data_IF_196580349162
#
_entry.id   IF_196580349162
#
_cell.length_a   1.000
_cell.length_b   1.000
_cell.length_c   1.000
_cell.angle_alpha   90.00
_cell.angle_beta   90.00
_cell.angle_gamma   90.00
#
_symmetry.space_group_name_H-M   'P 1'
#
loop_
_entity.id
_entity.type
_entity.pdbx_description
1 polymer ?
2 branched ?
3 non-polymer ?
4 non-polymer ?
5 non-polymer ?
6 water ?
#
# COMPACT_ATOMS: atom_id res chain seq x y z
N UNK A 1 -21.94 -9.57 -4.27
CA UNK A 1 -22.98 -8.46 -4.17
C UNK A 1 -22.11 -7.21 -3.88
N UNK A 2 -22.61 -6.03 -3.46
CA UNK A 2 -21.60 -5.03 -3.02
C UNK A 2 -21.53 -3.84 -2.01
N UNK A 3 -20.94 -4.17 -0.86
CA UNK A 3 -20.58 -3.27 0.26
C UNK A 3 -19.04 -3.10 0.40
N UNK A 4 -18.25 -3.75 -0.47
CA UNK A 4 -16.78 -3.80 -0.38
C UNK A 4 -16.18 -2.65 -1.16
N UNK A 5 -15.54 -1.73 -0.43
CA UNK A 5 -14.90 -0.60 -1.06
C UNK A 5 -13.36 -0.60 -0.86
N UNK A 6 -12.62 -0.16 -1.88
CA UNK A 6 -11.19 0.10 -1.75
C UNK A 6 -10.71 1.38 -2.50
N UNK A 7 -10.09 2.32 -1.80
CA UNK A 7 -9.49 3.46 -2.55
C UNK A 7 -8.00 3.51 -2.33
N UNK A 8 -7.25 3.81 -3.39
CA UNK A 8 -5.81 3.85 -3.27
C UNK A 8 -5.33 5.06 -4.07
N UNK A 9 -4.57 5.95 -3.44
CA UNK A 9 -4.36 7.25 -4.08
C UNK A 9 -2.97 7.81 -3.78
N UNK A 10 -2.24 8.33 -4.79
CA UNK A 10 -0.98 8.95 -4.44
C UNK A 10 -1.23 10.11 -3.50
N UNK A 11 -0.20 10.50 -2.79
CA UNK A 11 -0.23 11.65 -1.90
C UNK A 11 -0.40 12.95 -2.72
N UNK A 12 -1.21 13.87 -2.18
CA UNK A 12 -1.55 15.16 -2.77
C UNK A 12 -0.43 16.21 -2.71
N UNK A 13 0.08 16.47 -1.49
CA UNK A 13 1.11 17.53 -1.23
C UNK A 13 2.31 17.36 -2.11
N UNK A 14 3.26 18.27 -1.94
CA UNK A 14 4.56 18.19 -2.54
C UNK A 14 5.46 17.25 -1.76
N UNK A 15 6.21 16.43 -2.48
CA UNK A 15 7.28 15.61 -1.93
C UNK A 15 8.55 16.07 -2.66
N UNK A 16 9.61 16.42 -1.91
CA UNK A 16 10.82 17.01 -2.44
C UNK A 16 12.02 16.06 -2.41
N UNK A 17 12.84 16.11 -3.44
CA UNK A 17 13.92 15.16 -3.60
C UNK A 17 14.91 15.33 -2.51
N UNK A 18 15.66 14.27 -2.22
CA UNK A 18 16.60 14.32 -1.12
C UNK A 18 16.26 13.39 0.00
N UNK A 19 17.01 13.53 1.08
CA UNK A 19 16.79 12.78 2.27
C UNK A 19 15.51 13.28 2.99
N UNK A 20 14.54 12.40 3.16
CA UNK A 20 13.28 12.83 3.80
C UNK A 20 13.58 13.04 5.26
N UNK A 21 13.18 14.22 5.82
CA UNK A 21 13.34 14.60 7.25
C UNK A 21 12.63 13.68 8.22
N UNK A 22 11.43 13.25 7.86
CA UNK A 22 10.70 12.24 8.59
C UNK A 22 10.08 11.24 7.68
N UNK A 23 9.26 10.41 8.29
CA UNK A 23 8.42 9.48 7.54
C UNK A 23 7.51 10.31 6.58
N UNK A 24 7.36 9.88 5.30
CA UNK A 24 6.53 10.57 4.33
C UNK A 24 5.63 9.58 3.58
N UNK A 25 4.33 9.87 3.58
CA UNK A 25 3.35 9.05 3.01
C UNK A 25 3.43 9.22 1.46
N UNK A 26 3.30 8.11 0.77
CA UNK A 26 3.38 8.06 -0.70
C UNK A 26 1.97 7.84 -1.17
N UNK A 27 1.23 6.93 -0.45
CA UNK A 27 -0.06 6.38 -0.81
C UNK A 27 -1.07 6.19 0.35
N UNK A 28 -2.28 6.59 0.06
CA UNK A 28 -3.35 6.39 1.03
C UNK A 28 -4.17 5.19 0.63
N UNK A 29 -4.51 4.31 1.57
CA UNK A 29 -5.24 3.11 1.21
C UNK A 29 -6.36 2.87 2.18
N UNK A 30 -7.59 2.88 1.70
CA UNK A 30 -8.74 2.82 2.60
C UNK A 30 -9.61 1.65 2.24
N UNK A 31 -10.04 0.89 3.24
CA UNK A 31 -10.72 -0.33 2.90
C UNK A 31 -11.75 -0.73 3.90
N UNK A 32 -12.94 -0.95 3.39
CA UNK A 32 -14.00 -1.47 4.26
C UNK A 32 -15.04 -2.28 3.53
N UNK A 33 -15.75 -3.03 4.37
CA UNK A 33 -16.93 -3.83 4.06
C UNK A 33 -17.72 -4.01 5.38
N UNK A 34 -19.02 -3.73 5.30
CA UNK A 34 -19.99 -4.00 6.35
C UNK A 34 -20.41 -5.47 6.34
N UNK A 35 -20.15 -6.18 5.23
CA UNK A 35 -20.36 -7.63 5.23
C UNK A 35 -19.34 -8.26 6.18
N UNK A 36 -19.70 -9.38 6.83
CA UNK A 36 -18.66 -10.20 7.49
C UNK A 36 -17.53 -10.59 6.53
N UNK A 37 -16.33 -10.66 7.10
CA UNK A 37 -15.13 -10.98 6.38
C UNK A 37 -14.09 -11.11 7.51
N UNK A 38 -12.98 -11.80 7.26
CA UNK A 38 -11.97 -11.94 8.30
C UNK A 38 -10.73 -11.03 8.19
N UNK A 39 -10.42 -10.48 7.01
CA UNK A 39 -9.27 -9.51 6.85
C UNK A 39 -8.87 -9.06 5.44
N UNK A 40 -7.73 -8.33 5.37
CA UNK A 40 -7.25 -7.76 4.08
C UNK A 40 -5.79 -8.03 3.82
N UNK A 41 -5.43 -8.19 2.55
CA UNK A 41 -4.04 -8.22 2.18
C UNK A 41 -3.70 -7.27 1.02
N UNK A 42 -2.48 -6.78 1.00
CA UNK A 42 -2.07 -6.13 -0.24
C UNK A 42 -0.84 -6.80 -0.83
N UNK A 43 -1.03 -7.32 -2.06
CA UNK A 43 -0.01 -8.07 -2.85
C UNK A 43 0.64 -7.16 -3.94
N UNK A 44 1.91 -6.76 -3.76
CA UNK A 44 2.52 -5.94 -4.81
C UNK A 44 2.77 -6.75 -6.14
N UNK A 45 2.28 -6.24 -7.24
CA UNK A 45 2.40 -6.93 -8.54
C UNK A 45 3.46 -6.28 -9.37
N UNK A 46 3.95 -7.02 -10.37
CA UNK A 46 4.99 -6.59 -11.27
C UNK A 46 6.23 -6.14 -10.60
N UNK A 47 6.86 -5.03 -11.06
CA UNK A 47 8.14 -4.58 -10.53
C UNK A 47 8.10 -4.11 -9.02
N UNK A 48 6.90 -4.02 -8.49
CA UNK A 48 6.59 -3.69 -7.14
C UNK A 48 6.69 -4.90 -6.27
N UNK A 49 6.82 -6.06 -6.91
CA UNK A 49 6.92 -7.33 -6.22
C UNK A 49 7.90 -7.16 -5.03
N UNK A 50 7.49 -7.53 -3.83
CA UNK A 50 8.35 -7.39 -2.69
C UNK A 50 8.13 -6.12 -1.86
N UNK A 51 7.06 -5.36 -2.10
CA UNK A 51 6.81 -4.12 -1.37
C UNK A 51 7.55 -2.83 -1.77
N UNK A 52 7.78 -2.63 -3.10
CA UNK A 52 8.58 -1.51 -3.62
C UNK A 52 7.86 -0.60 -4.54
N UNK A 53 8.25 0.68 -4.49
CA UNK A 53 7.97 1.64 -5.55
C UNK A 53 9.10 1.57 -6.53
N UNK A 54 8.80 1.59 -7.81
CA UNK A 54 9.91 1.62 -8.84
C UNK A 54 9.88 3.02 -9.56
N UNK A 55 11.01 3.70 -9.61
CA UNK A 55 11.08 5.04 -10.26
C UNK A 55 11.42 4.97 -11.76
N UNK A 56 11.26 6.12 -12.43
CA UNK A 56 11.59 6.23 -13.83
C UNK A 56 13.10 6.15 -14.06
N UNK A 57 13.91 6.32 -13.00
CA UNK A 57 15.34 6.15 -13.14
C UNK A 57 15.78 4.72 -12.81
N UNK A 58 14.85 3.80 -12.72
CA UNK A 58 15.17 2.40 -12.36
C UNK A 58 15.52 1.98 -10.92
N UNK A 59 15.39 2.91 -9.95
CA UNK A 59 15.62 2.67 -8.50
C UNK A 59 14.42 2.03 -7.79
N UNK A 60 14.68 1.13 -6.86
CA UNK A 60 13.54 0.50 -6.09
C UNK A 60 13.52 1.16 -4.71
N UNK A 61 12.38 1.68 -4.29
CA UNK A 61 12.24 2.17 -2.90
C UNK A 61 11.23 1.35 -2.08
N UNK A 62 11.67 0.85 -0.93
CA UNK A 62 10.77 0.01 -0.10
C UNK A 62 9.71 0.86 0.55
N UNK A 63 8.49 0.36 0.61
CA UNK A 63 7.33 1.06 1.25
C UNK A 63 7.03 0.36 2.59
N UNK A 64 6.25 1.01 3.47
CA UNK A 64 5.96 0.52 4.83
C UNK A 64 4.54 0.92 5.06
N UNK A 65 3.78 0.10 5.81
CA UNK A 65 2.37 0.27 6.15
C UNK A 65 2.23 0.55 7.65
N UNK A 66 1.26 1.36 8.05
CA UNK A 66 1.04 1.54 9.51
C UNK A 66 0.13 0.44 10.08
N UNK A 67 -0.91 0.07 9.33
CA UNK A 67 -1.97 -0.76 9.83
C UNK A 67 -1.75 -2.26 9.55
N UNK A 68 -0.82 -2.56 8.67
CA UNK A 68 -0.70 -3.91 8.23
C UNK A 68 0.67 -4.43 8.49
N UNK A 69 0.78 -5.77 8.65
CA UNK A 69 2.09 -6.39 8.85
C UNK A 69 2.60 -6.98 7.51
N UNK A 70 3.90 -6.85 7.24
CA UNK A 70 4.50 -7.38 5.99
C UNK A 70 4.87 -8.84 6.19
N UNK A 71 4.58 -9.70 5.21
CA UNK A 71 5.15 -11.08 5.28
C UNK A 71 5.88 -11.34 3.96
N UNK A 72 7.21 -11.42 3.99
CA UNK A 72 7.96 -11.63 2.72
C UNK A 72 7.70 -13.00 2.08
N UNK A 73 7.45 -13.98 2.94
CA UNK A 73 7.26 -15.33 2.58
C UNK A 73 6.11 -15.38 1.57
N UNK A 74 5.09 -14.55 1.77
CA UNK A 74 3.87 -14.51 0.99
C UNK A 74 3.78 -13.33 0.05
N UNK A 75 4.76 -12.45 0.03
CA UNK A 75 4.62 -11.22 -0.79
C UNK A 75 3.35 -10.46 -0.51
N UNK A 76 3.01 -10.25 0.74
CA UNK A 76 1.94 -9.37 1.10
C UNK A 76 2.01 -8.67 2.45
N UNK A 77 1.37 -7.53 2.52
CA UNK A 77 0.94 -6.96 3.83
C UNK A 77 -0.39 -7.62 4.25
N UNK A 78 -0.74 -7.70 5.53
CA UNK A 78 -2.07 -8.21 5.84
C UNK A 78 -2.58 -7.69 7.15
N UNK A 79 -3.90 -7.68 7.33
CA UNK A 79 -4.48 -7.34 8.62
C UNK A 79 -5.75 -8.16 8.83
N UNK A 80 -5.77 -8.91 9.92
CA UNK A 80 -6.96 -9.58 10.33
C UNK A 80 -7.80 -8.59 11.08
N UNK A 81 -8.90 -8.27 10.48
CA UNK A 81 -9.85 -7.30 10.98
C UNK A 81 -11.25 -7.71 10.52
N UNK A 82 -12.10 -7.98 11.53
CA UNK A 82 -13.52 -8.39 11.36
C UNK A 82 -14.53 -7.26 11.43
N UNK A 83 -14.04 -6.03 11.48
CA UNK A 83 -14.88 -4.87 11.64
C UNK A 83 -15.62 -4.43 10.38
N UNK A 84 -16.78 -3.73 10.56
CA UNK A 84 -17.52 -3.03 9.49
C UNK A 84 -16.95 -1.62 9.24
N UNK A 85 -16.03 -1.23 10.12
CA UNK A 85 -15.45 0.10 10.04
C UNK A 85 -14.23 0.11 9.15
N UNK A 86 -14.10 1.19 8.38
CA UNK A 86 -12.98 1.46 7.50
C UNK A 86 -11.60 1.43 8.09
N UNK A 87 -10.68 0.90 7.34
CA UNK A 87 -9.32 0.84 7.76
C UNK A 87 -8.67 1.98 7.00
N UNK A 88 -8.03 2.91 7.69
CA UNK A 88 -7.32 3.92 6.91
C UNK A 88 -5.87 3.69 7.15
N UNK A 89 -5.18 3.25 6.09
CA UNK A 89 -3.81 2.96 6.19
C UNK A 89 -3.06 3.94 5.33
N UNK A 90 -1.78 4.04 5.62
CA UNK A 90 -0.90 4.78 4.72
C UNK A 90 0.34 3.92 4.43
N UNK A 91 0.80 3.98 3.20
CA UNK A 91 2.09 3.41 2.85
C UNK A 91 3.08 4.56 2.64
N UNK A 92 4.17 4.43 3.34
CA UNK A 92 5.11 5.50 3.55
C UNK A 92 6.56 5.06 3.36
N UNK A 93 7.43 6.02 3.07
CA UNK A 93 8.87 5.83 3.17
C UNK A 93 9.39 6.39 4.55
N UNK A 94 10.42 5.75 5.12
CA UNK A 94 10.94 6.14 6.44
C UNK A 94 11.84 7.32 6.39
N UNK A 95 11.81 8.02 7.51
CA UNK A 95 12.74 9.07 7.84
C UNK A 95 14.10 8.69 7.30
N UNK A 96 14.69 9.56 6.45
CA UNK A 96 16.06 9.40 5.99
C UNK A 96 16.21 8.80 4.63
N UNK A 97 15.13 8.18 4.16
CA UNK A 97 15.11 7.67 2.78
C UNK A 97 15.45 8.74 1.68
N UNK A 98 16.45 8.47 0.84
CA UNK A 98 16.82 9.41 -0.17
C UNK A 98 15.87 9.24 -1.40
N UNK A 99 15.09 10.27 -1.75
CA UNK A 99 14.32 10.19 -2.99
C UNK A 99 14.94 11.14 -4.05
N UNK A 100 14.81 10.79 -5.33
CA UNK A 100 15.19 11.63 -6.47
C UNK A 100 14.00 12.41 -7.09
N UNK A 101 14.30 13.48 -7.88
CA UNK A 101 13.27 14.27 -8.54
C UNK A 101 12.74 13.52 -9.77
N UNK A 102 11.94 12.49 -9.52
CA UNK A 102 11.52 11.60 -10.60
C UNK A 102 10.18 11.05 -10.26
N UNK A 103 9.64 10.20 -11.11
CA UNK A 103 8.32 9.67 -10.93
C UNK A 103 8.42 8.25 -10.39
N UNK A 104 7.71 7.94 -9.28
CA UNK A 104 7.73 6.62 -8.65
C UNK A 104 6.38 5.89 -8.78
N UNK A 105 6.44 4.62 -9.15
CA UNK A 105 5.19 3.83 -9.39
C UNK A 105 5.01 2.66 -8.42
N UNK A 106 3.74 2.34 -8.17
CA UNK A 106 3.42 1.14 -7.38
C UNK A 106 2.24 0.52 -8.09
N UNK A 107 2.21 -0.78 -8.10
CA UNK A 107 1.05 -1.50 -8.60
C UNK A 107 0.85 -2.62 -7.62
N UNK A 108 -0.40 -2.92 -7.25
CA UNK A 108 -0.66 -4.22 -6.51
C UNK A 108 -2.09 -4.73 -6.70
N UNK A 109 -2.51 -5.66 -5.84
CA UNK A 109 -3.82 -6.21 -5.85
C UNK A 109 -4.23 -6.34 -4.40
N UNK A 110 -5.45 -5.91 -4.10
CA UNK A 110 -5.96 -5.90 -2.72
C UNK A 110 -6.90 -7.06 -2.60
N UNK A 111 -6.74 -7.90 -1.58
CA UNK A 111 -7.73 -8.95 -1.36
C UNK A 111 -8.40 -8.84 -0.01
N UNK A 112 -9.72 -9.10 -0.03
CA UNK A 112 -10.57 -9.33 1.17
C UNK A 112 -10.82 -10.85 1.29
N UNK A 113 -10.67 -11.36 2.50
CA UNK A 113 -10.81 -12.81 2.75
C UNK A 113 -11.57 -13.10 4.04
N UNK A 114 -12.01 -14.36 4.20
CA UNK A 114 -12.81 -14.88 5.33
C UNK A 114 -12.07 -16.11 5.82
N UNK A 115 -12.14 -16.40 7.12
CA UNK A 115 -11.60 -17.66 7.67
C UNK A 115 -12.67 -18.75 7.71
N UNK A 116 -12.28 -19.92 7.24
CA UNK A 116 -13.05 -21.12 7.50
C UNK A 116 -12.08 -22.17 8.00
N UNK A 117 -12.00 -22.25 9.34
CA UNK A 117 -11.44 -23.40 10.09
C UNK A 117 -9.98 -23.91 9.82
N UNK A 118 -8.96 -23.07 10.00
CA UNK A 118 -9.04 -21.63 10.01
C UNK A 118 -7.97 -21.31 8.95
N UNK A 119 -8.47 -21.06 7.74
CA UNK A 119 -7.72 -21.01 6.53
C UNK A 119 -8.50 -19.93 5.82
N UNK A 120 -7.78 -19.05 5.12
CA UNK A 120 -8.46 -17.92 4.48
C UNK A 120 -8.89 -18.20 3.02
N UNK A 121 -10.06 -17.67 2.62
CA UNK A 121 -10.56 -17.69 1.22
C UNK A 121 -10.89 -16.28 0.75
N UNK A 122 -10.33 -15.88 -0.38
CA UNK A 122 -10.48 -14.55 -0.97
C UNK A 122 -11.95 -14.44 -1.31
N UNK A 123 -12.58 -13.34 -0.94
CA UNK A 123 -14.04 -13.10 -1.27
C UNK A 123 -14.24 -11.90 -2.19
N UNK A 124 -13.32 -10.94 -2.10
CA UNK A 124 -13.24 -9.80 -3.04
C UNK A 124 -11.80 -9.43 -3.39
N UNK A 125 -11.59 -8.74 -4.49
CA UNK A 125 -10.25 -8.28 -4.90
C UNK A 125 -10.29 -7.10 -5.92
N UNK A 126 -9.33 -6.17 -5.84
CA UNK A 126 -9.24 -5.04 -6.80
C UNK A 126 -7.77 -4.70 -7.09
N UNK A 127 -7.41 -4.51 -8.35
CA UNK A 127 -6.02 -4.08 -8.70
C UNK A 127 -5.87 -2.56 -8.42
N UNK A 128 -4.76 -2.17 -7.78
CA UNK A 128 -4.54 -0.77 -7.42
C UNK A 128 -3.22 -0.38 -8.05
N UNK A 129 -3.07 0.91 -8.37
CA UNK A 129 -1.80 1.42 -8.87
C UNK A 129 -1.71 2.94 -8.63
N UNK A 130 -0.52 3.51 -8.58
CA UNK A 130 -0.48 4.93 -8.62
C UNK A 130 0.93 5.36 -8.73
N UNK A 131 1.14 6.69 -8.85
CA UNK A 131 2.46 7.30 -8.86
C UNK A 131 2.59 8.68 -8.17
N UNK A 132 3.77 8.98 -7.69
CA UNK A 132 4.07 10.29 -7.22
C UNK A 132 5.22 10.82 -8.07
N UNK A 133 5.16 12.09 -8.46
CA UNK A 133 6.32 12.70 -9.13
C UNK A 133 7.02 13.61 -8.09
N UNK A 134 8.28 13.31 -7.77
CA UNK A 134 8.94 14.02 -6.66
C UNK A 134 9.67 15.23 -7.22
N UNK A 135 9.56 16.40 -6.60
CA UNK A 135 10.15 17.66 -7.16
C UNK A 135 11.54 17.89 -6.66
N UNK A 136 12.36 18.64 -7.44
CA UNK A 136 13.67 19.05 -6.95
C UNK A 136 13.70 19.93 -5.67
N UNK A 137 14.54 19.50 -4.71
CA UNK A 137 14.60 20.03 -3.34
C UNK A 137 15.42 21.31 -3.14
N UNK A 138 15.97 21.57 -1.93
CA UNK A 138 16.21 20.66 -0.74
C UNK A 138 17.49 19.84 -0.86
X LIG B 1 1.48 -15.09 10.24
X LIG B 1 1.80 -15.04 8.73
X LIG B 1 1.23 -16.21 7.90
X LIG B 1 0.67 -17.36 8.76
X LIG B 1 0.64 -18.67 7.97
X LIG B 1 1.61 -16.50 10.88
X LIG B 1 0.77 -16.71 12.04
X LIG B 1 0.25 -14.44 10.54
X LIG B 1 3.21 -15.04 8.59
X LIG B 1 0.27 -15.89 6.87
X LIG B 1 1.45 -17.58 9.95
X LIG B 1 -0.45 -18.78 7.08
X LIG B 1 2.22 -14.56 10.66
X LIG B 1 1.40 -14.22 8.39
X LIG B 1 1.99 -16.59 7.43
X LIG B 1 -0.22 -17.11 9.05
X LIG B 1 1.47 -18.74 7.46
X LIG B 1 0.61 -19.42 8.60
X LIG B 1 0.67 -16.42 10.57
X LIG B 1 1.27 -17.00 12.72
X LIG B 1 0.38 -13.83 11.20
X LIG B 1 3.49 -14.20 8.46
X LIG B 1 -0.66 -19.64 6.97
X LIG B 2 -0.61 -14.77 6.81
X LIG B 2 -0.80 -14.41 5.32
X LIG B 2 -1.93 -13.40 5.04
X LIG B 2 -3.22 -13.85 5.71
X LIG B 2 -2.95 -14.21 7.19
X LIG B 2 -4.16 -14.84 7.89
X LIG B 2 0.43 -13.97 4.83
X LIG B 2 -2.16 -13.19 3.65
X LIG B 2 -3.74 -14.98 5.05
X LIG B 2 -1.86 -15.11 7.38
X LIG B 2 -4.07 -14.74 9.29
X LIG B 2 -0.23 -14.01 7.29
X LIG B 2 -1.02 -15.23 4.86
X LIG B 2 -2.21 -14.27 4.69
X LIG B 2 -3.85 -13.10 5.68
X LIG B 2 -2.78 -13.40 7.68
X LIG B 2 -4.96 -14.40 7.59
X LIG B 2 -4.20 -15.79 7.64
X LIG B 2 0.51 -14.19 3.97
X LIG B 2 -2.11 -12.31 3.47
X LIG B 2 -4.51 -14.77 4.65
X LIG B 2 -4.89 -14.79 9.65
X LIG C 1 11.42 -5.80 -6.93
X LIG C 1 11.44 -6.18 -5.71
X LIG C 1 10.24 -5.58 -7.52
X LIG C 1 12.56 -5.76 -7.65
X LIG C 1 10.63 -6.22 -5.20
X LIG C 1 9.39 -5.64 -6.98
X LIG C 1 10.19 -5.32 -8.50
X LIG C 1 13.45 -5.95 -7.21
X LIG C 1 12.54 -5.50 -8.63
X LIG D 1 8.20 22.02 -9.69
X LIG D 1 8.81 21.79 -8.61
X LIG D 1 6.91 21.64 -9.82
X LIG D 1 8.91 22.55 -10.73
X LIG D 1 8.33 21.41 -7.88
X LIG D 1 6.42 21.23 -9.03
X LIG D 1 6.41 21.79 -10.68
X LIG D 1 8.47 22.72 -11.61
X LIG D 1 9.88 22.79 -10.59
X LIG E 1 5.71 -2.61 6.49
X LIG F 1 10.30 -2.97 1.40
X LIG F 1 11.57 -3.21 0.91
X LIG F 1 12.20 -4.44 1.05
X LIG F 1 13.69 -4.71 0.39
X LIG F 1 14.53 -3.41 0.94
X LIG F 1 14.20 -5.78 1.24
X LIG F 1 11.51 -5.47 1.66
X LIG F 1 10.24 -5.24 2.16
X LIG F 1 9.63 -3.99 2.02
X LIG F 1 8.24 -3.78 2.58
X LIG F 1 8.25 -3.03 3.90
X LIG F 1 8.14 -4.00 4.94
X LIG F 1 9.84 -2.00 1.29
X LIG F 1 12.09 -2.40 0.41
X LIG F 1 11.97 -6.45 1.78
X LIG F 1 9.71 -6.04 2.66
X LIG F 1 8.01 -4.97 4.71
X LIG F 1 8.21 -3.72 5.90
#
# INVERSE_FOLDING_TARGET
>A
MNTFHVDFAPNTGEIFAGKQPGDVTMFTLTMGDTAPHGGWRLIPTGDSKGGYMISADGDYVGLYSYMMSWVGIDNNWYINDDSPKDIKDHLYVKAGTVLKPTTYKFTGRVEEYVFDNKQSTVINSKDVSGEVTVKQGLEHHHHHH
>B hetero
1 BGC C2 C3 C4 C5 C6 C1 O1 O2 O3 O4 O5 O6 H2 H3 H4 H5 H61 H62 H1 HO1 HO2 HO3 HO6
2 GAL C1 C2 C3 C4 C5 C6 O2 O3 O4 O5 O6 H1 H2 H3 H4 H5 H61 H62 HO2 HO3 HO4 HO6
>C hetero
1 GAI C N1 N2 N3 HN1 HN21 HN22 HN31 HN32
>D hetero
1 GAI C N1 N2 N3 HN1 HN21 HN22 HN31 HN32
>E hetero
1 CL CL
>F hetero
1 AES C3 C2 C1 S O1S O2S C6 C5 C4 C7 C8 N8 H3 H2 H6 H5 HN81 HN82
#
